data_IF_547104195537
#
_entry.id   IF_547104195537
#
_cell.length_a   1.000
_cell.length_b   1.000
_cell.length_c   1.000
_cell.angle_alpha   90.00
_cell.angle_beta   90.00
_cell.angle_gamma   90.00
#
_symmetry.space_group_name_H-M   'P 1'
#
loop_
_entity.id
_entity.type
_entity.pdbx_description
1 polymer ?
#
# COMPACT_ATOMS: atom_id res chain seq x y z
N UNK A 1 -9.33 -12.05 -3.62
CA UNK A 1 -11.03 -11.72 -3.16
C UNK A 1 -11.19 -11.99 -2.24
N UNK A 2 -10.96 -13.37 -1.76
CA UNK A 2 -11.25 -14.06 -0.03
C UNK A 2 -11.02 -13.76 0.86
N UNK A 3 -10.36 -12.52 0.83
CA UNK A 3 -9.79 -11.74 2.09
C UNK A 3 -11.05 -10.71 2.06
N UNK A 4 -11.22 -9.98 1.15
CA UNK A 4 -11.80 -8.81 0.99
C UNK A 4 -13.64 -9.22 1.01
N UNK A 5 -14.06 -10.52 0.81
CA UNK A 5 -15.26 -10.86 1.25
C UNK A 5 -15.02 -11.64 2.46
N UNK A 6 -14.18 -11.80 3.04
CA UNK A 6 -14.18 -11.80 4.77
C UNK A 6 -14.25 -10.60 5.14
N UNK A 7 -14.24 -9.71 4.73
CA UNK A 7 -14.21 -8.21 5.61
C UNK A 7 -15.70 -8.12 5.59
N UNK A 8 -16.80 -8.27 4.85
CA UNK A 8 -18.39 -8.42 4.72
C UNK A 8 -18.81 -9.77 5.32
N UNK A 9 -17.93 -10.19 6.10
CA UNK A 9 -18.92 -11.01 6.91
C UNK A 9 -18.67 -13.08 6.02
N UNK A 10 -18.32 -13.12 4.85
CA UNK A 10 -18.27 -14.47 4.59
C UNK A 10 -17.16 -15.08 4.82
N UNK A 11 -17.24 -16.52 5.04
CA UNK A 11 -16.16 -17.47 5.30
C UNK A 11 -15.63 -17.67 4.42
N UNK A 12 -14.23 -17.47 4.54
CA UNK A 12 -13.17 -17.50 3.66
C UNK A 12 -11.69 -18.53 3.99
N UNK A 13 -10.87 -18.75 2.68
CA UNK A 13 -9.63 -19.39 3.30
C UNK A 13 -8.69 -18.26 3.30
N UNK A 14 -8.93 -17.26 3.83
CA UNK A 14 -8.10 -15.88 3.88
C UNK A 14 -6.76 -16.18 4.66
N UNK A 15 -5.45 -16.72 3.58
CA UNK A 15 -4.15 -16.84 3.79
C UNK A 15 -3.04 -15.56 4.42
N UNK A 16 -2.91 -15.00 2.96
CA UNK A 16 -1.48 -13.98 2.69
C UNK A 16 -2.29 -12.57 2.54
N UNK A 17 -2.24 -12.10 1.44
CA UNK A 17 -2.53 -10.73 0.63
C UNK A 17 -4.30 -10.36 0.04
N UNK A 18 -5.05 -11.52 -0.03
CA UNK A 18 -5.89 -11.57 -0.90
C UNK A 18 -6.93 -10.19 -0.67
N UNK A 19 -6.65 -9.70 0.18
CA UNK A 19 -7.73 -8.38 0.44
C UNK A 19 -6.94 -7.71 0.00
N UNK A 20 -6.08 -6.91 0.00
CA UNK A 20 -5.07 -6.03 -0.86
C UNK A 20 -5.17 -6.38 -2.25
N UNK A 21 -4.70 -7.48 -2.70
CA UNK A 21 -5.22 -8.24 -4.39
C UNK A 21 -6.63 -7.91 -4.98
N UNK A 22 -7.32 -7.76 -4.08
CA UNK A 22 -8.76 -7.97 -4.16
C UNK A 22 -8.87 -6.35 -4.38
N UNK A 23 -8.74 -5.62 -3.71
CA UNK A 23 -8.60 -4.04 -3.31
C UNK A 23 -8.30 -3.34 -4.49
N UNK A 24 -6.98 -3.90 -4.90
CA UNK A 24 -6.17 -3.45 -6.00
C UNK A 24 -7.52 -3.77 -7.48
N UNK A 25 -7.64 -4.97 -7.70
CA UNK A 25 -8.40 -5.04 -8.86
C UNK A 25 -9.42 -3.83 -8.96
N UNK A 26 -10.39 -3.61 -7.85
CA UNK A 26 -10.95 -2.63 -7.71
C UNK A 26 -10.45 -1.25 -8.18
N UNK A 27 -9.36 -1.01 -7.61
CA UNK A 27 -8.81 0.00 -8.46
C UNK A 27 -8.43 0.29 -9.78
N UNK A 28 -7.99 -0.75 -10.28
CA UNK A 28 -7.61 -1.02 -12.22
C UNK A 28 -9.11 -0.64 -12.68
N UNK A 29 -10.28 -1.50 -11.89
CA UNK A 29 -11.32 -0.93 -12.87
C UNK A 29 -11.88 -0.09 -12.91
N UNK A 30 -11.42 1.09 -11.31
CA UNK A 30 -12.35 2.08 -11.38
C UNK A 30 -11.32 3.21 -12.14
N UNK A 31 -9.87 3.02 -12.19
CA UNK A 31 -9.18 3.76 -12.54
C UNK A 31 -8.82 4.57 -13.84
N UNK A 32 -9.40 3.72 -15.03
CA UNK A 32 -10.17 4.41 -16.22
C UNK A 32 -11.40 5.62 -16.12
N UNK A 33 -12.13 5.04 -15.26
CA UNK A 33 -12.98 6.41 -15.18
C UNK A 33 -12.22 7.30 -14.49
N UNK A 34 -11.76 7.10 -13.36
CA UNK A 34 -10.83 8.72 -13.03
C UNK A 34 -10.04 8.80 -13.88
N UNK A 35 -9.38 8.23 -14.26
CA UNK A 35 -8.49 9.04 -15.50
C UNK A 35 -8.94 9.73 -16.15
N UNK A 36 -9.90 9.85 -17.21
CA UNK A 36 -11.13 10.43 -18.13
C UNK A 36 -11.79 11.72 -17.29
N UNK A 37 -11.94 11.51 -16.00
CA UNK A 37 -12.18 12.56 -15.14
C UNK A 37 -11.31 13.78 -15.08
N UNK A 38 -9.80 13.17 -14.52
CA UNK A 38 -8.88 14.26 -13.68
C UNK A 38 -8.34 15.10 -15.30
N UNK A 39 -8.28 14.23 -16.51
CA UNK A 39 -8.32 14.41 -17.71
C UNK A 39 -8.84 15.71 -18.31
N UNK A 40 -10.39 15.40 -18.06
CA UNK A 40 -10.85 16.58 -19.02
C UNK A 40 -11.37 17.81 -17.51
N UNK A 41 -12.03 17.04 -16.54
CA UNK A 41 -12.55 17.60 -15.81
C UNK A 41 -11.95 17.83 -14.27
N UNK A 42 -10.65 18.13 -13.87
CA UNK A 42 -10.21 17.90 -12.65
C UNK A 42 -10.34 18.04 -10.99
N UNK A 43 -11.04 19.49 -11.81
CA UNK A 43 -11.76 20.30 -9.99
C UNK A 43 -12.93 18.95 -10.30
N UNK A 44 -13.89 19.09 -11.17
CA UNK A 44 -15.50 18.24 -11.50
C UNK A 44 -14.77 16.89 -10.11
N UNK A 45 -13.78 16.05 -10.54
CA UNK A 45 -13.48 15.25 -10.20
C UNK A 45 -13.14 14.99 -8.77
N UNK A 46 -12.39 15.66 -7.99
CA UNK A 46 -11.94 16.10 -7.22
C UNK A 46 -13.01 16.08 -6.00
N UNK A 47 -14.11 17.28 -6.69
CA UNK A 47 -15.18 17.69 -6.03
C UNK A 47 -15.75 16.42 -5.83
N UNK A 48 -16.30 15.54 -6.88
CA UNK A 48 -17.33 14.40 -6.37
C UNK A 48 -16.16 13.08 -5.16
N UNK A 49 -14.77 12.98 -6.03
CA UNK A 49 -14.07 11.73 -4.63
C UNK A 49 -14.43 12.43 -3.56
N UNK A 50 -14.27 14.03 -3.51
CA UNK A 50 -14.26 14.29 -1.95
C UNK A 50 -16.05 14.56 -1.43
N UNK A 51 -16.99 14.35 -2.17
CA UNK A 51 -18.03 14.39 -1.78
C UNK A 51 -18.75 12.67 -1.32
N UNK A 52 -17.84 12.00 -2.11
CA UNK A 52 -18.02 10.73 -1.71
C UNK A 52 -17.50 10.03 -0.57
N UNK A 53 -16.08 10.87 -0.38
CA UNK A 53 -15.51 10.56 0.44
C UNK A 53 -16.23 10.64 1.74
N UNK A 54 -16.39 12.06 1.53
CA UNK A 54 -17.25 12.84 2.90
C UNK A 54 -18.39 11.98 3.79
N UNK A 55 -19.43 11.61 2.01
CA UNK A 55 -21.08 10.74 2.27
C UNK A 55 -20.55 9.68 3.17
N UNK A 56 -19.14 8.79 2.92
CA UNK A 56 -18.79 7.36 3.42
C UNK A 56 -18.82 7.61 4.76
N UNK A 57 -17.26 8.86 5.01
CA UNK A 57 -17.28 8.99 6.67
C UNK A 57 -18.38 9.12 7.36
N UNK A 58 -19.19 10.84 7.15
CA UNK A 58 -20.74 10.49 7.34
C UNK A 58 -21.21 9.30 7.62
N UNK A 59 -21.59 8.45 6.79
CA UNK A 59 -22.20 7.85 7.10
C UNK A 59 -21.96 6.39 7.95
N UNK A 60 -20.26 6.31 7.80
CA UNK A 60 -20.05 5.53 8.85
C UNK A 60 -20.01 5.67 10.46
N UNK A 61 -19.92 7.31 10.21
CA UNK A 61 -20.27 7.56 12.09
C UNK A 61 -21.80 7.53 11.99
N UNK A 62 -22.59 7.89 11.48
CA UNK A 62 -24.05 7.70 11.80
C UNK A 62 -24.75 6.25 11.82
N UNK A 63 -24.42 5.22 11.16
CA UNK A 63 -24.95 4.19 10.62
C UNK A 63 -24.09 2.96 11.49
N UNK A 64 -23.22 3.28 12.25
CA UNK A 64 -22.08 1.85 12.71
C UNK A 64 -21.27 0.65 12.42
N UNK A 65 -21.71 0.39 11.03
CA UNK A 65 -22.20 -0.91 10.92
C UNK A 65 -21.12 -1.83 11.53
N UNK A 66 -21.41 -2.66 12.37
CA UNK A 66 -20.62 -3.52 13.39
C UNK A 66 -19.09 -4.23 13.15
N UNK A 67 -19.40 -4.32 11.59
CA UNK A 67 -18.91 -5.30 10.76
C UNK A 67 -18.07 -5.06 9.60
N UNK A 68 -18.27 -4.03 9.10
CA UNK A 68 -17.13 -3.77 8.06
C UNK A 68 -16.18 -2.93 8.31
N UNK A 69 -14.41 -2.97 8.33
CA UNK A 69 -13.97 -2.02 8.12
C UNK A 69 -13.62 -0.92 7.68
N UNK A 70 -14.12 0.31 7.85
CA UNK A 70 -13.87 1.53 6.68
C UNK A 70 -12.83 1.89 5.99
N UNK A 71 -11.63 1.55 6.27
CA UNK A 71 -10.51 0.93 5.33
C UNK A 71 -10.23 0.58 4.51
N UNK A 72 -11.72 -0.55 3.84
CA UNK A 72 -11.32 -1.75 2.87
C UNK A 72 -12.62 -1.08 1.81
N UNK A 73 -13.35 0.05 2.04
CA UNK A 73 -14.21 0.91 1.28
C UNK A 73 -13.20 1.64 0.16
N UNK A 74 -13.70 1.40 -1.12
CA UNK A 74 -13.04 1.93 -2.26
C UNK A 74 -12.95 3.21 -2.05
N UNK A 75 -14.28 4.07 -1.47
CA UNK A 75 -14.33 5.71 -1.21
C UNK A 75 -13.64 5.78 -0.31
N UNK A 76 -13.43 5.37 0.90
CA UNK A 76 -12.28 6.01 1.81
C UNK A 76 -11.01 6.53 1.31
N UNK A 77 -10.60 5.34 0.20
CA UNK A 77 -9.38 5.32 -0.82
C UNK A 77 -9.21 6.53 -1.67
N UNK A 78 -10.30 7.08 -2.13
CA UNK A 78 -10.52 7.48 -3.65
C UNK A 78 -9.57 9.08 -3.48
N UNK A 79 -9.92 9.30 -2.37
CA UNK A 79 -8.74 10.76 -2.03
C UNK A 79 -7.09 11.31 -2.65
N UNK A 80 -6.69 9.59 -1.57
CA UNK A 80 -5.20 9.26 -2.49
C UNK A 80 -5.08 9.03 -3.63
N UNK A 81 -5.80 8.14 -3.82
CA UNK A 81 -5.49 8.08 -5.41
C UNK A 81 -5.47 8.70 -6.42
N UNK A 82 -6.66 9.79 -6.34
CA UNK A 82 -6.88 11.23 -7.04
C UNK A 82 -5.73 12.10 -6.89
N UNK A 83 -5.27 11.97 -5.70
CA UNK A 83 -4.47 13.21 -5.36
C UNK A 83 -2.68 12.55 -6.48
N UNK A 84 -2.62 11.42 -5.89
CA UNK A 84 -1.58 10.61 -7.29
C UNK A 84 -1.84 10.91 -8.74
N UNK A 85 -2.57 10.74 -8.76
CA UNK A 85 -2.88 11.08 -10.71
C UNK A 85 -2.79 12.60 -10.35
N UNK A 86 -2.96 13.34 -9.97
CA UNK A 86 -2.89 14.90 -9.88
C UNK A 86 -1.14 15.52 -9.95
N UNK A 87 -0.98 15.07 -8.88
CA UNK A 87 0.62 15.13 -8.73
C UNK A 87 1.51 15.11 -9.78
N UNK A 88 1.21 13.26 -10.34
CA UNK A 88 2.09 13.04 -11.79
C UNK A 88 1.59 14.05 -12.41
N UNK A 89 0.62 14.27 -12.92
CA UNK A 89 0.10 15.52 -13.92
C UNK A 89 0.35 16.47 -13.69
N UNK A 90 0.45 16.99 -12.74
CA UNK A 90 0.46 18.82 -12.66
C UNK A 90 1.67 19.29 -11.94
N UNK A 91 1.88 18.39 -10.63
CA UNK A 91 3.00 18.71 -9.23
C UNK A 91 4.39 18.48 -9.78
N UNK A 92 4.32 17.15 -10.62
CA UNK A 92 5.79 16.17 -10.84
C UNK A 92 7.02 16.33 -9.92
N UNK A 93 7.08 17.43 -9.18
CA UNK A 93 8.26 17.81 -8.55
C UNK A 93 7.63 18.49 -6.61
N UNK A 94 8.46 18.25 -5.89
CA UNK A 94 8.20 18.45 -4.43
C UNK A 94 9.20 19.77 -4.00
N UNK A 95 8.90 21.04 -4.07
CA UNK A 95 9.99 21.96 -3.80
C UNK A 95 9.77 21.50 -2.34
N UNK A 96 11.45 21.90 -1.89
CA UNK A 96 11.72 21.96 -0.48
C UNK A 96 10.94 22.21 0.57
N UNK A 97 10.46 23.83 0.31
CA UNK A 97 8.90 24.52 1.46
C UNK A 97 8.07 23.56 2.03
N UNK A 98 7.39 22.89 0.98
CA UNK A 98 6.48 21.76 0.70
C UNK A 98 6.79 20.53 1.61
N UNK A 99 8.10 20.03 1.46
CA UNK A 99 8.62 19.06 2.08
C UNK A 99 8.74 19.17 3.56
N UNK A 100 9.65 20.51 4.07
CA UNK A 100 9.62 21.10 5.07
C UNK A 100 8.35 21.02 5.88
N UNK A 101 7.11 21.99 5.13
CA UNK A 101 5.96 21.90 6.27
C UNK A 101 5.44 20.37 6.26
N UNK A 102 5.76 19.72 5.06
CA UNK A 102 4.70 18.03 5.65
C UNK A 102 6.06 17.33 6.69
N UNK A 103 7.10 17.57 6.20
CA UNK A 103 7.54 16.96 8.08
C UNK A 103 7.36 17.90 9.07
N UNK A 104 6.98 18.76 9.24
CA UNK A 104 6.48 19.33 10.58
C UNK A 104 5.28 19.36 10.84
N UNK A 105 4.36 18.93 9.98
CA UNK A 105 2.82 18.51 10.04
C UNK A 105 3.17 16.89 10.41
N UNK A 106 3.62 16.02 9.95
CA UNK A 106 3.94 14.90 10.29
C UNK A 106 4.54 14.54 11.88
N UNK A 107 5.62 15.77 11.79
CA UNK A 107 6.21 15.17 13.54
C UNK A 107 5.34 15.81 14.83
N UNK A 108 4.10 16.82 14.18
CA UNK A 108 3.22 17.32 14.83
C UNK A 108 2.14 16.37 15.55
N UNK A 109 1.52 15.73 14.27
CA UNK A 109 0.59 14.78 14.13
C UNK A 109 0.93 13.70 15.08
N UNK A 110 2.22 13.18 15.16
CA UNK A 110 3.01 12.17 16.20
C UNK A 110 3.40 12.33 17.66
N UNK A 111 2.77 13.67 17.85
CA UNK A 111 3.03 13.91 19.31
C UNK A 111 1.49 14.45 20.20
N UNK A 112 1.00 15.24 18.98
CA UNK A 112 -0.49 15.32 19.52
C UNK A 112 -1.42 14.22 19.30
N UNK A 113 -1.70 13.55 18.09
CA UNK A 113 -2.36 13.02 17.95
C UNK A 113 -4.04 13.38 17.74
N UNK A 114 -3.99 14.82 16.83
CA UNK A 114 -4.70 15.71 16.90
C UNK A 114 -6.29 14.62 15.77
N UNK A 115 -5.66 14.19 14.47
CA UNK A 115 -6.13 13.65 13.66
C UNK A 115 -6.52 12.06 13.94
N UNK A 116 -7.87 11.71 13.87
CA UNK A 116 -8.19 10.12 14.06
C UNK A 116 -9.06 9.72 12.97
N UNK A 117 -8.66 8.17 12.86
CA UNK A 117 -9.65 7.20 11.64
C UNK A 117 -9.49 7.80 10.15
N UNK A 118 -10.11 7.26 9.22
CA UNK A 118 -9.69 7.87 7.46
C UNK A 118 -9.20 8.96 7.40
N UNK A 119 -9.61 9.94 8.30
CA UNK A 119 -9.00 11.72 7.99
C UNK A 119 -7.52 11.09 8.26
N UNK A 120 -7.09 10.53 9.19
CA UNK A 120 -5.44 10.70 9.58
C UNK A 120 -5.16 9.82 8.69
N UNK A 121 -5.27 9.30 8.81
CA UNK A 121 -4.91 8.24 7.51
C UNK A 121 -4.47 9.05 5.99
N UNK A 122 -6.16 9.41 5.95
CA UNK A 122 -5.79 10.22 4.02
C UNK A 122 -4.50 11.23 3.93
N UNK A 123 -4.51 12.47 5.25
CA UNK A 123 -3.82 13.55 5.68
C UNK A 123 -2.39 13.14 5.80
N UNK A 124 -2.19 12.04 6.61
CA UNK A 124 -0.60 11.72 7.03
C UNK A 124 0.00 11.00 5.60
N UNK A 125 -0.91 10.26 4.94
CA UNK A 125 -0.06 9.20 3.95
C UNK A 125 0.01 10.46 2.74
N UNK A 126 -1.02 11.43 2.87
CA UNK A 126 -0.22 12.56 1.40
C UNK A 126 0.68 13.41 1.98
N UNK A 127 0.96 13.72 3.23
CA UNK A 127 2.17 14.70 3.77
C UNK A 127 2.98 13.59 3.40
N UNK A 128 3.28 12.34 3.99
CA UNK A 128 4.55 11.28 4.21
C UNK A 128 4.70 11.02 2.56
N UNK A 129 3.46 10.84 1.48
CA UNK A 129 4.20 11.09 -0.12
C UNK A 129 4.72 12.46 -0.37
N UNK A 130 4.18 13.30 -0.06
CA UNK A 130 5.17 14.46 -0.63
C UNK A 130 6.51 14.42 0.15
N UNK A 131 6.78 14.42 0.95
CA UNK A 131 8.16 14.23 2.06
C UNK A 131 9.04 12.86 1.34
N UNK A 132 8.48 11.88 1.28
CA UNK A 132 8.70 10.77 0.18
C UNK A 132 9.45 10.67 -1.17
N UNK A 133 8.36 11.82 -1.90
CA UNK A 133 8.85 11.92 -2.96
C UNK A 133 10.55 12.77 -3.39
N UNK A 134 9.78 13.80 -2.14
CA UNK A 134 11.05 15.11 -1.83
C UNK A 134 12.53 14.10 -1.88
N UNK A 135 12.66 13.38 -0.76
CA UNK A 135 13.76 12.10 -0.51
C UNK A 135 14.39 11.49 -1.72
N UNK A 136 13.28 10.98 -2.22
CA UNK A 136 13.82 9.95 -3.46
C UNK A 136 13.96 11.20 -4.44
N UNK A 137 14.47 12.17 -4.74
CA UNK A 137 14.37 13.06 -5.73
C UNK A 137 16.47 12.82 -5.01
N UNK A 138 16.12 13.55 -3.65
CA UNK A 138 18.03 13.68 -3.49
C UNK A 138 18.22 12.38 -3.62
N UNK A 139 17.82 11.24 -2.96
CA UNK A 139 18.57 9.97 -2.85
C UNK A 139 18.83 9.62 -5.07
N UNK A 140 18.00 10.30 -5.74
CA UNK A 140 18.72 9.64 -6.66
C UNK A 140 19.66 10.33 -7.87
N UNK A 141 20.17 12.12 -6.68
CA UNK A 141 21.27 12.39 -6.80
C UNK A 141 22.68 11.35 -6.34
N UNK A 142 22.35 11.01 -5.06
CA UNK A 142 23.21 10.08 -4.23
C UNK A 142 23.94 8.98 -5.21
N UNK A 143 24.61 8.80 -6.03
CA UNK A 143 25.07 7.34 -6.73
C UNK A 143 24.62 6.05 -5.79
N UNK A 144 25.45 5.98 -4.73
CA UNK A 144 25.48 4.76 -4.01
C UNK A 144 24.20 5.00 -3.68
N UNK A 145 23.64 5.63 -2.73
CA UNK A 145 22.29 5.17 -1.85
C UNK A 145 21.01 4.78 -3.07
N UNK A 146 21.23 5.57 -4.23
CA UNK A 146 20.14 5.00 -5.78
C UNK A 146 20.74 3.36 -5.77
N UNK A 147 21.90 2.75 -5.81
CA UNK A 147 21.85 1.69 -5.83
C UNK A 147 21.57 0.99 -4.51
N UNK A 148 21.33 1.33 -3.57
CA UNK A 148 20.83 0.62 -2.01
C UNK A 148 19.36 0.55 -2.87
N UNK A 149 18.50 1.13 -2.77
CA UNK A 149 17.38 1.67 -3.15
C UNK A 149 16.75 0.89 -3.86
N UNK A 150 17.44 0.70 -5.61
CA UNK A 150 17.51 0.17 -6.39
C UNK A 150 17.25 -2.03 -6.32
N UNK A 151 18.21 -2.02 -4.77
CA UNK A 151 18.13 -3.59 -4.24
C UNK A 151 17.08 -3.64 -3.65
N UNK A 152 16.78 -2.85 -2.49
CA UNK A 152 15.75 -3.04 -1.81
C UNK A 152 14.35 -2.80 -2.66
N UNK A 153 14.29 -1.87 -3.57
CA UNK A 153 12.43 -2.04 -4.08
C UNK A 153 12.36 -3.32 -4.78
N UNK A 154 13.63 -4.13 -5.12
CA UNK A 154 13.38 -5.71 -5.63
C UNK A 154 12.84 -6.20 -5.02
N UNK A 155 13.09 -6.31 -3.46
CA UNK A 155 12.19 -6.92 -2.53
C UNK A 155 10.40 -6.11 -2.22
N UNK A 156 10.74 -5.26 -2.57
CA UNK A 156 9.62 -4.26 -1.79
C UNK A 156 8.08 -4.77 -1.79
N UNK A 157 7.73 -5.47 -2.99
CA UNK A 157 6.46 -6.49 -3.34
C UNK A 157 6.35 -7.64 -2.38
N UNK A 158 7.63 -8.54 -1.68
CA UNK A 158 7.41 -9.96 -1.54
C UNK A 158 7.54 -9.50 -0.24
N UNK A 159 8.03 -8.44 0.63
CA UNK A 159 8.10 -7.71 1.98
C UNK A 159 6.83 -7.24 2.41
N UNK A 160 6.28 -6.82 1.61
CA UNK A 160 4.71 -6.18 1.43
C UNK A 160 4.03 -7.36 1.73
N UNK A 161 4.22 -8.31 1.08
CA UNK A 161 2.98 -9.75 1.34
C UNK A 161 3.17 -10.63 2.29
N UNK A 162 4.25 -10.78 3.21
CA UNK A 162 5.00 -10.95 4.28
C UNK A 162 4.58 -10.15 5.39
N UNK A 163 5.20 -9.18 5.58
CA UNK A 163 5.10 -8.74 6.96
C UNK A 163 4.45 -8.75 7.70
N UNK A 164 2.72 -8.16 7.45
CA UNK A 164 1.47 -8.54 7.91
C UNK A 164 1.04 -9.45 8.75
N UNK A 165 1.05 -10.74 7.73
CA UNK A 165 1.14 -12.01 8.20
C UNK A 165 2.17 -12.54 9.41
N UNK A 166 3.33 -12.22 9.12
CA UNK A 166 4.19 -12.43 10.31
C UNK A 166 4.26 -11.23 11.75
N UNK A 167 3.82 -10.32 11.53
CA UNK A 167 3.58 -9.32 12.22
C UNK A 167 2.60 -9.77 13.52
N UNK A 168 1.46 -10.18 12.93
CA UNK A 168 0.16 -10.81 13.40
C UNK A 168 0.33 -12.27 13.98
N UNK A 169 1.28 -13.21 13.44
CA UNK A 169 1.84 -14.17 14.07
C UNK A 169 2.79 -14.10 15.79
N UNK A 170 3.48 -12.67 15.36
CA UNK A 170 4.94 -12.58 16.16
C UNK A 170 3.34 -11.96 17.57
N UNK A 171 2.60 -11.68 17.57
CA UNK A 171 1.92 -11.10 18.47
C UNK A 171 0.42 -11.77 19.03
N UNK A 172 0.64 -13.28 18.24
CA UNK A 172 -0.25 -14.28 18.92
C UNK A 172 0.66 -14.86 19.98
N UNK A 173 2.08 -14.77 20.10
CA UNK A 173 2.67 -15.59 21.23
C UNK A 173 3.46 -14.44 21.84
N UNK A 174 3.86 -12.94 21.30
CA UNK A 174 4.92 -12.11 22.27
C UNK A 174 3.33 -11.02 22.15
N UNK A 175 2.67 -10.70 23.70
CA UNK A 175 1.89 -10.10 24.11
C UNK A 175 2.51 -8.54 24.44
N UNK A 176 2.24 -7.47 23.38
CA UNK A 176 2.82 -5.91 23.86
C UNK A 176 3.06 -5.55 24.94
N UNK A 177 2.06 -5.91 26.31
CA UNK A 177 1.77 -5.22 27.28
C UNK A 177 3.20 -5.60 27.88
N UNK A 178 3.62 -6.72 27.59
CA UNK A 178 4.84 -7.48 28.74
C UNK A 178 6.32 -7.06 27.79
N UNK A 179 6.42 -6.12 26.83
CA UNK A 179 7.52 -5.58 26.45
C UNK A 179 8.12 -3.69 27.08
N UNK A 180 9.18 -3.91 27.26
CA UNK A 180 9.91 -2.40 27.56
C UNK A 180 10.30 -1.91 26.46
N UNK A 181 10.61 -1.02 26.40
CA UNK A 181 10.74 0.29 24.97
C UNK A 181 12.23 -0.57 24.16
N UNK A 182 13.17 -1.01 24.87
CA UNK A 182 13.72 -1.53 24.37
C UNK A 182 13.82 -2.81 23.83
N UNK A 183 12.78 -3.91 24.81
CA UNK A 183 12.35 -4.68 23.84
C UNK A 183 11.91 -4.74 22.82
N UNK A 184 10.87 -3.87 22.72
CA UNK A 184 10.34 -3.52 21.35
C UNK A 184 10.76 -3.27 20.69
N UNK A 185 11.59 -2.36 20.40
CA UNK A 185 12.90 -1.89 19.85
C UNK A 185 13.86 -3.14 19.02
N UNK A 186 14.22 -4.33 19.98
CA UNK A 186 14.63 -5.36 19.70
C UNK A 186 13.41 -6.02 18.88
N UNK A 187 12.26 -6.30 19.33
CA UNK A 187 11.38 -7.44 18.54
C UNK A 187 11.41 -6.94 17.07
N UNK A 188 11.55 -5.46 17.20
CA UNK A 188 11.00 -4.45 15.39
C UNK A 188 11.98 -4.84 15.19
N UNK A 189 13.64 -4.90 15.48
CA UNK A 189 14.35 -5.56 14.35
C UNK A 189 14.86 -6.88 14.27
N UNK A 190 14.44 -7.28 15.01
CA UNK A 190 14.33 -8.96 14.57
C UNK A 190 13.14 -9.23 13.70
N UNK A 191 12.12 -8.33 13.65
CA UNK A 191 10.71 -8.86 12.65
C UNK A 191 11.45 -8.35 11.50
N UNK A 192 12.24 -7.03 11.53
CA UNK A 192 12.67 -6.49 9.83
C UNK A 192 13.22 -7.79 9.44
N UNK A 193 14.01 -7.55 10.45
CA UNK A 193 15.16 -9.14 9.50
C UNK A 193 14.90 -10.39 9.08
N UNK A 194 13.49 -11.21 10.18
CA UNK A 194 12.89 -12.16 9.67
C UNK A 194 12.04 -11.81 8.30
N UNK A 195 11.07 -10.57 7.89
CA UNK A 195 10.64 -10.01 6.92
C UNK A 195 11.51 -10.54 5.76
N UNK A 196 12.64 -9.28 5.68
CA UNK A 196 13.56 -9.77 4.88
C UNK A 196 13.89 -10.95 4.25
N UNK A 197 14.26 -11.81 5.44
CA UNK A 197 14.69 -13.29 4.71
C UNK A 197 13.93 -13.73 4.17
N UNK A 198 12.53 -14.22 4.89
CA UNK A 198 11.35 -14.65 4.18
C UNK A 198 10.76 -13.86 2.63
N UNK A 199 11.04 -12.59 2.66
CA UNK A 199 10.70 -11.79 1.28
C UNK A 199 11.96 -12.77 0.11
N UNK A 200 12.95 -12.80 0.62
CA UNK A 200 14.14 -13.08 -0.69
C UNK A 200 13.91 -14.57 -0.73
N UNK A 201 13.64 -15.70 0.40
CA UNK A 201 13.11 -16.86 -0.16
C UNK A 201 11.69 -17.09 -0.94
N UNK A 202 10.95 -16.09 -0.97
CA UNK A 202 9.23 -15.81 -1.43
C UNK A 202 9.84 -15.65 -2.58
N UNK A 203 10.57 -14.61 -3.11
CA UNK A 203 11.19 -14.06 -4.81
C UNK A 203 12.01 -15.31 -5.23
N UNK A 204 13.07 -16.16 -4.57
CA UNK A 204 13.60 -17.28 -5.00
C UNK A 204 12.34 -18.39 -5.17
N UNK A 205 11.84 -18.36 -4.10
CA UNK A 205 10.82 -19.49 -4.80
C UNK A 205 9.44 -19.45 -6.13
N UNK A 206 9.13 -18.01 -5.98
CA UNK A 206 8.49 -17.61 -7.14
C UNK A 206 9.20 -17.70 -8.38
N UNK A 207 10.79 -17.43 -8.50
CA UNK A 207 11.43 -16.82 -9.84
C UNK A 207 11.52 -18.39 -10.27
N UNK A 208 11.83 -19.26 -9.37
CA UNK A 208 11.64 -20.69 -9.73
C UNK A 208 10.68 -21.49 -10.48
N UNK A 209 9.45 -21.05 -9.75
CA UNK A 209 8.16 -21.70 -10.64
C UNK A 209 8.14 -20.66 -11.56
N UNK A 210 7.84 -19.90 -11.81
CA UNK A 210 7.75 -18.72 -13.04
C UNK A 210 8.85 -19.49 -14.21
N UNK A 211 10.01 -19.32 -14.02
CA UNK A 211 11.11 -20.18 -14.30
C UNK A 211 10.74 -21.71 -15.41
N UNK A 212 9.61 -22.63 -13.78
CA UNK A 212 9.13 -23.62 -14.56
C UNK A 212 8.73 -23.91 -15.68
N UNK A 213 7.49 -23.21 -15.19
CA UNK A 213 6.31 -22.82 -15.95
C UNK A 213 6.36 -22.39 -17.23
N UNK A 214 7.31 -21.44 -17.42
CA UNK A 214 7.58 -20.59 -18.99
C UNK A 214 8.17 -21.69 -19.85
N UNK A 215 9.14 -22.87 -19.23
CA UNK A 215 9.87 -23.46 -19.71
C UNK A 215 8.51 -24.68 -20.40
N UNK A 216 8.07 -24.96 -19.45
CA UNK A 216 6.77 -25.67 -19.87
C UNK A 216 5.74 -25.37 -20.79
N UNK A 217 5.21 -24.19 -20.91
CA UNK A 217 4.79 -23.88 -21.97
C UNK A 217 5.37 -23.91 -23.30
N UNK A 218 6.50 -22.76 -23.15
CA UNK A 218 7.35 -23.05 -24.31
C UNK A 218 7.59 -24.19 -24.95
N UNK A 219 7.58 -25.27 -24.46
CA UNK A 219 7.93 -26.73 -24.76
C UNK A 219 6.36 -27.16 -25.48
N UNK A 220 5.18 -26.70 -24.90
CA UNK A 220 3.82 -26.90 -24.86
C UNK A 220 3.82 -26.42 -26.77
N UNK A 221 4.01 -25.09 -26.48
CA UNK A 221 4.12 -24.16 -27.71
C UNK A 221 4.76 -24.76 -28.93
N UNK A 222 6.24 -25.03 -28.90
CA UNK A 222 6.88 -25.45 -29.76
C UNK A 222 6.28 -27.17 -30.08
N UNK A 223 5.59 -27.83 -29.72
CA UNK A 223 5.04 -29.10 -30.11
C UNK A 223 4.12 -28.59 -30.80
N UNK A 224 3.07 -27.81 -30.59
CA UNK A 224 2.04 -27.65 -31.42
C UNK A 224 1.93 -27.25 -33.03
N UNK A 225 3.76 -26.04 -33.07
CA UNK A 225 3.66 -25.80 -34.29
C UNK A 225 4.69 -26.67 -35.13
N UNK A 226 5.08 -27.90 -34.74
CA UNK A 226 5.55 -28.83 -35.49
C UNK A 226 4.69 -29.78 -36.14
N UNK A 227 3.00 -29.94 -35.80
CA UNK A 227 2.04 -30.06 -36.36
C UNK A 227 0.91 -29.61 -37.11
N UNK A 228 1.38 -28.36 -37.45
CA UNK A 228 1.06 -27.49 -38.98
C UNK A 228 2.06 -27.52 -39.82
#
# INVERSE_FOLDING_TARGET
MDGYASAFGVGTFYVLGEWFLGFIILFYIVFPLLRVGVNKMPITTVCVVLALYAATVVFFTFYQIPRVPSDILLTTRLPELVFGMIFVKFIKKVPCWLAAVSFVILALQQLTHVLQGNIAVTIVGILAFLLLSYIGELVKSFKPLSACTKFISAYSYPIFLVHHVLIMQVFTVIYPVWLNRWQAYGLLIAEFAVILVLSVILKRFTNLIVGFVSKCWVKIGSKNRSLD
#
